data_IF_557451496746
#
_entry.id   IF_557451496746
#
_cell.length_a   1.000
_cell.length_b   1.000
_cell.length_c   1.000
_cell.angle_alpha   90.00
_cell.angle_beta   90.00
_cell.angle_gamma   90.00
#
_symmetry.space_group_name_H-M   'P 1'
#
loop_
_entity.id
_entity.type
_entity.pdbx_description
1 polymer ?
#
# COMPACT_ATOMS: atom_id res chain seq x y z
N UNK A 1 7.23 -37.79 -11.47
CA UNK A 1 8.42 -36.87 -11.76
C UNK A 1 8.03 -35.36 -11.98
N UNK A 2 7.04 -34.54 -11.00
CA UNK A 2 6.43 -33.43 -11.22
C UNK A 2 7.33 -32.15 -11.25
N UNK A 3 7.25 -31.62 -11.95
CA UNK A 3 7.88 -30.07 -12.53
C UNK A 3 7.69 -29.02 -10.82
N UNK A 4 8.90 -29.09 -10.08
CA UNK A 4 8.19 -27.36 -9.40
C UNK A 4 7.67 -26.24 -10.29
N UNK A 5 6.92 -25.80 -10.51
CA UNK A 5 6.76 -24.39 -11.09
C UNK A 5 7.26 -23.35 -10.53
N UNK A 6 8.55 -22.84 -10.79
CA UNK A 6 9.58 -21.57 -10.00
C UNK A 6 8.02 -20.53 -9.99
N UNK A 7 8.55 -20.43 -8.48
CA UNK A 7 7.07 -19.28 -8.23
C UNK A 7 8.05 -17.94 -8.82
N UNK A 8 7.23 -17.19 -9.43
CA UNK A 8 7.59 -15.74 -10.74
C UNK A 8 7.53 -15.01 -9.54
N UNK A 9 8.56 -14.34 -8.90
CA UNK A 9 8.78 -13.36 -8.27
C UNK A 9 8.18 -11.62 -9.25
N UNK A 10 7.34 -11.42 -8.59
CA UNK A 10 6.60 -10.26 -9.66
C UNK A 10 7.51 -9.38 -10.23
N UNK A 11 7.55 -9.16 -11.00
CA UNK A 11 8.64 -8.00 -11.78
C UNK A 11 8.01 -7.01 -11.13
N UNK A 12 8.97 -6.53 -10.57
CA UNK A 12 8.61 -4.69 -9.99
C UNK A 12 8.97 -4.33 -11.05
N UNK A 13 8.19 -3.10 -11.51
CA UNK A 13 8.50 -1.92 -12.41
C UNK A 13 9.77 -1.35 -11.99
N UNK A 14 11.06 -1.21 -12.20
CA UNK A 14 12.08 -0.54 -11.47
C UNK A 14 12.07 1.13 -12.37
N UNK A 15 10.79 1.21 -13.17
CA UNK A 15 10.82 2.36 -14.21
C UNK A 15 9.71 3.54 -13.83
N UNK A 16 9.16 3.09 -12.22
CA UNK A 16 7.85 3.93 -11.82
C UNK A 16 8.54 4.93 -11.25
N UNK A 17 8.57 6.37 -11.41
CA UNK A 17 8.54 7.64 -10.63
C UNK A 17 8.39 7.38 -9.04
N UNK A 18 9.61 7.72 -8.22
CA UNK A 18 9.15 7.43 -6.72
C UNK A 18 7.84 8.18 -6.08
N UNK A 19 7.07 7.61 -5.59
CA UNK A 19 5.86 7.99 -4.91
C UNK A 19 6.74 8.69 -3.48
N UNK A 20 6.43 10.35 -3.94
CA UNK A 20 6.46 11.42 -2.75
C UNK A 20 5.18 11.60 -1.97
N UNK A 21 5.48 11.36 -0.70
CA UNK A 21 4.56 11.41 0.23
C UNK A 21 4.53 12.99 0.50
N UNK A 22 3.24 13.52 0.98
CA UNK A 22 3.17 15.07 1.37
C UNK A 22 3.78 14.61 2.74
N UNK A 23 4.05 16.68 2.95
CA UNK A 23 4.61 16.86 4.25
C UNK A 23 3.34 16.30 5.47
N UNK A 24 4.35 16.03 6.61
CA UNK A 24 3.37 15.70 7.80
C UNK A 24 2.58 13.93 7.52
N UNK A 25 3.15 13.37 6.71
CA UNK A 25 2.33 11.52 6.61
C UNK A 25 3.31 11.00 8.25
N UNK A 26 2.86 10.16 8.56
CA UNK A 26 3.25 9.12 9.85
C UNK A 26 4.73 8.62 9.11
N UNK A 27 5.53 8.67 9.73
CA UNK A 27 7.13 8.14 9.32
C UNK A 27 6.83 6.84 9.23
N UNK A 28 5.66 5.78 9.62
CA UNK A 28 5.22 4.57 9.55
C UNK A 28 4.55 3.91 8.14
N UNK A 29 4.45 4.93 7.54
CA UNK A 29 3.94 4.77 6.05
C UNK A 29 4.61 5.42 5.57
N UNK A 30 5.32 4.24 4.23
CA UNK A 30 6.52 5.06 3.37
C UNK A 30 5.66 4.61 1.89
N UNK A 31 6.77 5.22 1.01
CA UNK A 31 5.94 5.30 -0.43
C UNK A 31 5.57 3.77 -0.82
N UNK A 32 6.38 2.70 -0.46
CA UNK A 32 6.15 1.10 -1.14
C UNK A 32 4.94 0.40 -0.36
N UNK A 33 4.45 1.33 1.02
CA UNK A 33 3.12 0.86 1.25
C UNK A 33 2.02 1.75 0.73
N UNK A 34 1.74 2.77 0.43
CA UNK A 34 1.31 3.66 -0.35
C UNK A 34 0.85 2.54 -1.72
N UNK A 35 1.97 1.97 -2.43
CA UNK A 35 2.10 1.62 -3.59
C UNK A 35 1.11 0.47 -3.23
N UNK A 36 1.43 -0.11 -2.23
CA UNK A 36 0.68 -1.84 -2.11
C UNK A 36 -0.42 -1.55 -1.71
N UNK A 37 -0.95 -0.14 -0.93
CA UNK A 37 -2.24 -0.18 -0.84
C UNK A 37 -3.23 0.31 -2.06
N UNK A 38 -2.37 0.99 -2.85
CA UNK A 38 -3.22 1.48 -3.82
C UNK A 38 -3.21 0.24 -4.90
N UNK A 39 -2.02 -0.77 -5.05
CA UNK A 39 -2.40 -1.92 -5.53
C UNK A 39 -3.46 -2.99 -5.24
N UNK A 40 -3.71 -3.04 -3.92
CA UNK A 40 -4.73 -3.46 -3.15
C UNK A 40 -6.08 -3.48 -3.36
N UNK A 41 -6.17 -2.19 -3.06
CA UNK A 41 -7.76 -1.95 -3.22
C UNK A 41 -8.24 -1.18 -4.36
N UNK A 42 -6.97 -0.52 -5.29
CA UNK A 42 -7.67 -0.15 -6.67
C UNK A 42 -9.24 -1.06 -6.92
N UNK A 43 -8.82 -2.40 -6.79
CA UNK A 43 -10.18 -3.40 -7.62
C UNK A 43 -11.17 -2.69 -6.84
N UNK A 44 -11.49 -2.36 -5.63
CA UNK A 44 -12.61 -2.20 -5.04
C UNK A 44 -13.18 -0.56 -5.11
N UNK A 45 -12.48 0.25 -5.69
CA UNK A 45 -12.79 1.78 -6.15
C UNK A 45 -12.94 1.64 -7.84
N UNK A 46 -14.24 2.56 -8.20
CA UNK A 46 -14.12 2.80 -9.15
C UNK A 46 -13.43 4.08 -9.93
N UNK A 47 -13.23 4.82 -9.30
CA UNK A 47 -12.14 5.89 -9.53
C UNK A 47 -10.77 5.69 -8.41
N UNK A 48 -9.34 6.26 -9.82
CA UNK A 48 -8.16 5.68 -9.30
C UNK A 48 -7.79 6.19 -7.88
N UNK A 49 -7.13 5.49 -7.29
CA UNK A 49 -6.91 5.93 -5.67
C UNK A 49 -5.31 6.62 -6.09
N UNK A 50 -5.62 7.77 -5.25
CA UNK A 50 -4.49 8.59 -5.47
C UNK A 50 -3.76 8.01 -4.71
N UNK A 51 -2.68 8.81 -4.22
CA UNK A 51 -1.71 9.02 -3.20
C UNK A 51 -2.60 9.26 -1.69
N UNK A 52 -2.78 10.77 -1.66
CA UNK A 52 -3.85 11.02 -0.96
C UNK A 52 -4.69 9.96 0.24
N UNK A 53 -5.56 9.55 -0.95
CA UNK A 53 -6.47 8.43 -0.61
C UNK A 53 -5.97 7.32 -0.02
N UNK A 54 -4.70 6.66 -0.35
CA UNK A 54 -4.30 5.93 0.10
C UNK A 54 -3.52 5.80 1.61
N UNK A 55 -2.81 6.99 2.08
CA UNK A 55 -2.58 7.66 3.18
C UNK A 55 -3.49 7.69 4.31
N UNK A 56 -4.62 7.73 3.65
CA UNK A 56 -5.90 8.40 4.33
C UNK A 56 -6.50 6.74 4.93
N UNK A 57 -6.62 5.19 4.29
CA UNK A 57 -6.88 4.85 4.25
C UNK A 57 -5.92 3.85 5.43
N UNK A 58 -4.53 4.33 5.20
CA UNK A 58 -3.22 3.58 6.20
C UNK A 58 -3.84 3.86 7.60
N UNK A 59 -4.29 5.81 7.58
CA UNK A 59 -4.12 6.39 8.52
C UNK A 59 -5.51 5.76 9.52
N UNK A 60 -6.42 5.81 8.80
CA UNK A 60 -7.46 4.75 9.39
C UNK A 60 -7.36 3.37 10.00
N UNK A 61 -6.34 2.51 9.27
CA UNK A 61 -6.14 1.31 9.67
C UNK A 61 -5.53 1.42 10.67
N UNK A 62 -4.27 2.09 10.80
CA UNK A 62 -3.22 2.28 12.28
C UNK A 62 -4.58 2.77 13.56
N UNK A 63 -5.48 4.15 13.14
CA UNK A 63 -6.39 4.68 14.54
C UNK A 63 -7.04 3.37 14.87
N UNK A 64 -7.44 2.24 13.86
CA UNK A 64 -8.46 1.32 14.20
C UNK A 64 -7.61 0.28 15.23
N UNK A 65 -6.22 0.16 15.00
CA UNK A 65 -5.52 -1.00 15.78
C UNK A 65 -5.26 -0.30 16.96
N UNK A 66 -4.63 1.46 17.24
CA UNK A 66 -4.26 2.10 18.40
C UNK A 66 -5.45 2.08 19.19
N UNK A 67 -7.18 2.18 18.66
CA UNK A 67 -8.56 2.28 19.36
C UNK A 67 -8.52 0.72 20.21
N UNK A 68 -7.63 -0.50 19.16
CA UNK A 68 -8.34 -1.81 19.97
C UNK A 68 -7.06 -2.41 20.91
N UNK A 69 -6.31 -1.97 20.55
CA UNK A 69 -5.08 -2.12 21.68
C UNK A 69 -4.72 -1.21 22.57
N UNK A 70 -5.99 -0.42 22.89
CA UNK A 70 -6.12 0.27 24.32
C UNK A 70 -7.25 -0.51 25.23
N UNK A 71 -7.77 -1.32 24.60
CA UNK A 71 -8.56 -2.39 25.52
C UNK A 71 -7.84 -3.71 26.22
#
# INVERSE_FOLDING_TARGET
MGKRVAQTEAEQPRDAAPVVLPSGTPAWITPELVELTQKVWQPYYDEPLTVEDSITILRNAGGLLEALARR
#
